data_IF_887700959715
#
_entry.id   IF_887700959715
#
_cell.length_a   1.000
_cell.length_b   1.000
_cell.length_c   1.000
_cell.angle_alpha   90.00
_cell.angle_beta   90.00
_cell.angle_gamma   90.00
#
_symmetry.space_group_name_H-M   'P 1'
#
loop_
_entity.id
_entity.type
_entity.pdbx_description
1 polymer ?
#
# COMPACT_ATOMS: atom_id res chain seq x y z
N UNK A 1 1.56 18.06 7.06
CA UNK A 1 2.40 17.81 5.28
C UNK A 1 1.68 16.69 5.13
N UNK A 2 0.78 16.22 4.30
CA UNK A 2 0.47 14.56 3.43
C UNK A 2 1.56 14.24 2.57
N UNK A 3 2.20 13.18 3.12
CA UNK A 3 3.07 12.41 2.47
C UNK A 3 2.69 11.54 1.98
N UNK A 4 2.91 11.63 0.11
CA UNK A 4 2.13 10.69 -0.94
C UNK A 4 3.24 9.74 -0.97
N UNK A 5 3.27 8.53 -0.56
CA UNK A 5 3.95 7.82 -1.11
C UNK A 5 3.18 6.39 -1.64
N UNK A 6 3.26 6.46 -3.27
CA UNK A 6 2.37 5.63 -3.50
C UNK A 6 3.68 4.42 -3.76
N UNK A 7 3.10 2.99 -3.30
CA UNK A 7 3.85 2.42 -3.43
C UNK A 7 3.34 0.73 -3.82
N UNK A 8 3.84 0.54 -5.30
CA UNK A 8 3.39 -0.43 -6.30
C UNK A 8 4.14 -1.60 -6.10
N UNK A 9 3.61 -2.34 -6.65
CA UNK A 9 4.38 -4.15 -7.26
C UNK A 9 5.32 -4.32 -8.03
N UNK A 10 6.49 -4.73 -8.24
CA UNK A 10 7.05 -5.78 -9.11
C UNK A 10 7.81 -4.79 -9.45
N UNK A 11 8.48 -3.26 -9.80
CA UNK A 11 8.95 -2.84 -10.73
C UNK A 11 8.75 -2.50 -11.96
N UNK A 12 6.87 -2.46 -11.65
CA UNK A 12 6.33 -2.40 -13.39
C UNK A 12 5.89 -1.49 -13.06
N UNK A 13 6.02 -0.25 -14.91
CA UNK A 13 5.57 1.01 -14.86
C UNK A 13 3.79 1.14 -13.84
N UNK A 14 3.65 2.45 -14.04
CA UNK A 14 2.61 2.62 -13.09
C UNK A 14 1.64 2.26 -13.89
N UNK A 15 1.55 2.45 -15.55
CA UNK A 15 0.65 1.90 -16.53
C UNK A 15 0.32 0.93 -16.53
N UNK A 16 1.06 -0.14 -15.99
CA UNK A 16 0.74 -2.04 -15.61
C UNK A 16 0.06 -1.99 -14.69
N UNK A 17 0.75 -1.47 -13.72
CA UNK A 17 -0.15 -1.17 -12.10
C UNK A 17 -1.31 -1.43 -12.18
N UNK A 18 -2.06 -0.10 -13.44
CA UNK A 18 -3.11 0.41 -13.07
C UNK A 18 -3.59 -0.47 -13.86
N UNK A 19 -3.21 -1.37 -15.07
CA UNK A 19 -3.80 -2.50 -15.79
C UNK A 19 -4.26 -3.50 -14.62
N UNK A 20 -2.95 -3.75 -14.06
CA UNK A 20 -3.10 -5.01 -12.96
C UNK A 20 -4.75 -5.45 -12.21
N UNK A 21 -5.48 -6.29 -12.86
CA UNK A 21 -7.13 -6.50 -12.29
C UNK A 21 -6.75 -6.80 -10.88
N UNK A 22 -5.29 -7.50 -9.84
CA UNK A 22 -5.07 -7.85 -9.16
C UNK A 22 -5.19 -6.55 -8.01
N UNK A 23 -4.10 -5.17 -8.46
CA UNK A 23 -3.94 -4.10 -7.95
C UNK A 23 -5.39 -3.25 -7.14
N UNK A 24 -4.79 -2.97 -5.98
CA UNK A 24 -5.77 -2.53 -5.15
C UNK A 24 -5.32 -0.49 -5.32
N UNK A 25 -5.78 0.49 -4.92
CA UNK A 25 -5.22 1.38 -4.47
C UNK A 25 -6.12 2.24 -3.94
N UNK A 26 -6.03 3.07 -2.79
CA UNK A 26 -6.73 3.29 -1.28
C UNK A 26 -5.61 4.32 -0.66
N UNK A 27 -6.35 5.32 -1.05
CA UNK A 27 -5.75 6.86 0.44
C UNK A 27 -6.19 6.54 1.67
N UNK A 28 -5.33 5.84 2.67
CA UNK A 28 -5.78 5.39 3.95
C UNK A 28 -5.12 6.25 5.08
N UNK A 29 -5.24 5.98 6.62
CA UNK A 29 -4.61 6.36 7.84
C UNK A 29 -4.26 5.40 8.14
N UNK A 30 -2.67 4.94 8.87
CA UNK A 30 -2.22 4.53 9.33
C UNK A 30 -2.87 4.66 11.00
N UNK A 31 -3.66 3.45 11.38
CA UNK A 31 -4.12 3.75 12.84
C UNK A 31 -3.28 2.59 14.08
N UNK A 32 -2.40 1.97 13.27
CA UNK A 32 -1.54 1.04 14.57
C UNK A 32 -0.60 0.35 13.37
N UNK A 33 1.14 0.06 13.84
CA UNK A 33 1.98 -0.18 13.77
C UNK A 33 2.52 -1.46 14.27
N UNK A 34 2.48 -2.76 13.89
CA UNK A 34 2.76 -3.65 15.11
C UNK A 34 4.59 -4.49 13.56
N UNK A 35 5.30 -4.74 14.72
CA UNK A 35 6.77 -5.03 13.82
C UNK A 35 6.61 -6.13 14.82
N UNK A 36 7.42 -7.73 14.21
CA UNK A 36 7.74 -9.01 14.77
C UNK A 36 9.15 -8.75 15.31
N UNK A 37 9.38 -8.92 16.00
CA UNK A 37 10.16 -9.01 17.29
C UNK A 37 11.10 -10.60 17.47
N UNK A 38 12.71 -10.53 16.79
CA UNK A 38 13.04 -11.67 17.51
C UNK A 38 12.75 -11.72 18.90
N UNK A 39 12.70 -13.20 19.54
CA UNK A 39 12.00 -13.22 20.78
C UNK A 39 12.90 -13.01 21.82
N UNK A 40 12.84 -12.68 23.37
CA UNK A 40 13.77 -12.02 24.44
C UNK A 40 14.37 -10.72 24.11
N UNK A 41 14.08 -10.19 22.62
CA UNK A 41 15.27 -9.26 22.21
C UNK A 41 14.07 -7.69 21.98
N UNK A 42 14.87 -6.75 21.80
CA UNK A 42 14.27 -5.23 20.93
C UNK A 42 14.58 -5.83 19.50
N UNK A 43 15.14 -6.46 19.20
CA UNK A 43 15.49 -6.67 17.63
C UNK A 43 14.41 -7.15 16.69
N UNK A 44 14.34 -6.14 16.02
CA UNK A 44 13.31 -6.26 14.63
C UNK A 44 13.74 -7.78 13.94
N UNK A 45 12.32 -8.92 14.17
CA UNK A 45 12.77 -9.89 13.07
C UNK A 45 12.84 -9.44 12.17
N UNK A 46 13.42 -10.70 11.39
CA UNK A 46 13.83 -10.51 9.31
C UNK A 46 12.95 -11.49 9.37
N UNK A 47 11.81 -10.84 8.58
CA UNK A 47 10.37 -11.74 7.77
C UNK A 47 9.83 -11.13 6.75
N UNK A 48 9.32 -12.23 5.63
CA UNK A 48 8.88 -11.32 4.18
C UNK A 48 7.28 -11.05 4.87
N UNK A 49 6.96 -11.37 5.99
CA UNK A 49 5.76 -10.60 6.53
C UNK A 49 6.54 -10.05 8.53
N UNK A 50 7.32 -9.54 7.94
CA UNK A 50 7.48 -8.46 9.69
C UNK A 50 6.90 -7.36 9.91
N UNK A 51 6.30 -7.16 8.87
CA UNK A 51 5.52 -5.55 9.84
C UNK A 51 4.28 -5.68 8.90
N UNK A 52 3.45 -5.45 10.11
CA UNK A 52 1.65 -5.53 10.21
C UNK A 52 1.24 -4.06 10.47
N UNK A 53 0.37 -3.13 9.00
CA UNK A 53 -0.20 -1.82 9.66
C UNK A 53 -1.49 -2.14 9.75
N UNK A 54 -2.36 -1.60 10.86
CA UNK A 54 -3.55 -1.38 10.61
C UNK A 54 -4.02 0.01 10.63
N UNK A 55 -5.02 0.14 9.34
CA UNK A 55 -5.25 1.34 8.38
C UNK A 55 -7.02 1.16 8.66
N UNK A 56 -7.41 2.57 8.13
CA UNK A 56 -8.63 2.97 7.93
C UNK A 56 -8.64 3.25 6.67
N UNK A 57 -9.45 3.08 5.13
CA UNK A 57 -9.66 3.44 4.25
C UNK A 57 -10.74 4.50 4.25
N UNK A 58 -9.76 5.64 3.68
CA UNK A 58 -10.72 7.02 3.55
C UNK A 58 -11.00 7.24 2.27
N UNK A 59 -10.37 6.80 1.30
CA UNK A 59 -10.92 6.57 0.03
C UNK A 59 -10.47 5.73 -0.90
N UNK A 60 -11.42 4.74 -1.56
CA UNK A 60 -10.77 3.87 -2.46
C UNK A 60 -10.60 4.36 -4.03
N UNK A 61 -9.56 4.09 -4.63
CA UNK A 61 -9.11 4.63 -5.94
C UNK A 61 -8.91 3.62 -6.65
N UNK A 62 -8.70 2.55 -6.80
CA UNK A 62 -9.02 1.40 -7.74
C UNK A 62 -9.33 -0.19 -6.52
N UNK A 63 -10.10 -0.44 -7.24
CA UNK A 63 -10.47 -2.10 -6.83
C UNK A 63 -10.24 -3.26 -7.96
N UNK A 64 -10.31 -4.10 -7.73
CA UNK A 64 -10.18 -5.44 -8.48
C UNK A 64 -11.64 -5.61 -8.29
N UNK A 65 -12.22 -5.71 -10.11
CA UNK A 65 -13.45 -6.13 -10.47
C UNK A 65 -13.95 -6.88 -9.83
N UNK A 66 -13.31 -7.86 -9.44
CA UNK A 66 -13.76 -9.60 -9.05
C UNK A 66 -14.10 -9.16 -7.30
N UNK A 67 -14.22 -8.02 -7.04
CA UNK A 67 -14.30 -7.60 -5.90
C UNK A 67 -15.97 -6.96 -5.48
N UNK A 68 -16.96 -7.96 -6.01
CA UNK A 68 -18.27 -6.92 -5.81
C UNK A 68 -18.87 -6.48 -4.72
N UNK A 69 -18.51 -7.09 -3.45
CA UNK A 69 -19.07 -6.38 -2.58
C UNK A 69 -18.26 -7.20 -1.56
N UNK A 70 -18.17 -6.57 0.10
CA UNK A 70 -17.74 -7.05 1.47
C UNK A 70 -16.34 -6.56 1.56
N UNK A 71 -16.25 -5.30 2.57
CA UNK A 71 -14.62 -4.74 3.41
C UNK A 71 -13.77 -4.87 2.31
N UNK A 72 -12.87 -3.98 2.18
CA UNK A 72 -11.62 -4.33 2.01
C UNK A 72 -10.79 -4.29 2.98
N UNK A 73 -9.60 -5.19 2.98
CA UNK A 73 -8.53 -5.52 3.94
C UNK A 73 -8.46 -4.41 4.77
N UNK A 74 -8.47 -4.41 6.57
CA UNK A 74 -7.96 -3.27 7.04
C UNK A 74 -6.28 -3.32 7.82
N UNK A 75 -6.03 -4.49 7.29
CA UNK A 75 -4.99 -4.99 7.22
C UNK A 75 -3.55 -5.00 6.54
N UNK A 76 -2.66 -4.11 6.40
CA UNK A 76 -1.56 -4.34 5.76
C UNK A 76 -0.13 -5.12 6.20
N UNK A 77 0.39 -5.94 4.94
CA UNK A 77 1.78 -6.95 5.55
C UNK A 77 2.56 -6.27 4.67
N UNK A 78 3.57 -6.34 5.40
CA UNK A 78 5.34 -5.92 4.53
C UNK A 78 6.15 -6.50 4.96
N UNK A 79 7.44 -6.60 4.61
CA UNK A 79 8.62 -7.43 4.92
C UNK A 79 9.28 -6.47 6.22
N UNK A 80 9.95 -6.64 6.94
CA UNK A 80 10.84 -5.94 8.13
C UNK A 80 11.45 -5.22 7.99
N UNK A 81 11.81 -4.78 6.94
CA UNK A 81 12.74 -3.60 6.38
C UNK A 81 13.00 -3.50 4.85
N UNK A 82 13.88 -2.40 4.05
CA UNK A 82 13.72 -1.77 3.44
C UNK A 82 14.51 -2.18 2.18
N UNK A 83 15.60 -3.29 2.83
CA UNK A 83 16.52 -4.16 2.23
C UNK A 83 15.75 -5.37 1.66
N UNK A 84 14.78 -5.94 2.56
CA UNK A 84 13.72 -6.80 1.77
C UNK A 84 12.83 -6.50 0.90
N UNK A 85 12.46 -5.14 0.59
CA UNK A 85 11.25 -4.14 0.11
C UNK A 85 10.30 -4.03 0.85
N UNK A 86 10.48 -4.08 2.41
CA UNK A 86 10.05 -3.46 3.15
C UNK A 86 9.06 -2.16 3.86
N UNK A 87 8.36 -1.66 3.93
CA UNK A 87 8.13 -0.23 3.95
C UNK A 87 7.53 -0.49 5.72
N UNK A 88 8.78 0.27 6.25
CA UNK A 88 9.12 0.36 7.67
C UNK A 88 9.03 1.92 8.00
N UNK A 89 9.01 2.53 7.27
CA UNK A 89 8.94 4.32 7.10
C UNK A 89 7.38 4.91 7.49
N UNK A 90 6.06 4.14 7.16
CA UNK A 90 4.68 4.48 7.64
C UNK A 90 4.87 4.95 8.93
N UNK A 91 4.24 5.76 9.16
CA UNK A 91 4.11 6.19 10.48
C UNK A 91 2.83 6.43 10.69
N UNK A 92 2.35 6.24 12.14
CA UNK A 92 1.39 5.68 12.64
C UNK A 92 0.53 7.43 12.67
N UNK A 93 -0.79 7.89 12.93
CA UNK A 93 -1.79 8.60 12.20
C UNK A 93 -1.74 9.60 10.98
N UNK A 94 -0.43 9.14 10.27
CA UNK A 94 -0.35 9.78 8.91
C UNK A 94 -1.01 9.45 7.66
N UNK A 95 -1.81 10.03 7.23
CA UNK A 95 -2.52 8.88 5.79
C UNK A 95 -1.46 9.43 4.14
N UNK A 96 -1.55 8.12 3.65
CA UNK A 96 -1.04 7.85 2.84
C UNK A 96 -2.03 7.53 1.49
N UNK A 97 -1.71 7.25 0.16
CA UNK A 97 -1.69 6.44 -1.06
C UNK A 97 -0.86 5.05 -1.26
N UNK A 98 -1.49 4.27 -0.62
CA UNK A 98 -0.87 2.79 -0.85
C UNK A 98 -1.56 2.12 -2.16
N UNK A 99 -0.57 1.36 -2.44
CA UNK A 99 -1.25 0.02 -3.47
C UNK A 99 -0.68 -0.90 -3.24
N UNK A 100 -1.35 -2.17 -3.63
CA UNK A 100 -0.88 -3.17 -2.88
C UNK A 100 -2.13 -4.25 -3.81
N UNK A 101 -1.42 -5.99 -2.98
CA UNK A 101 -2.35 -7.05 -3.79
C UNK A 101 -3.12 -7.48 -2.64
N UNK A 102 -4.34 -8.36 -2.67
CA UNK A 102 -4.83 -9.33 -1.83
C UNK A 102 -4.06 -10.34 -1.65
N UNK A 103 -3.43 -10.74 -0.11
CA UNK A 103 -3.12 -12.36 -0.10
C UNK A 103 -3.73 -13.12 0.21
N UNK A 104 -3.41 -14.46 -0.20
CA UNK A 104 -4.15 -15.62 0.48
C UNK A 104 -5.05 -15.36 2.04
N UNK A 105 -4.26 -14.81 2.72
CA UNK A 105 -4.89 -14.57 4.41
C UNK A 105 -5.82 -13.36 4.36
N UNK A 106 -6.26 -12.43 3.58
CA UNK A 106 -7.08 -11.51 3.14
C UNK A 106 -6.53 -10.33 3.72
N UNK A 107 -5.28 -10.50 3.97
CA UNK A 107 -4.21 -9.02 4.19
C UNK A 107 -4.10 -8.40 2.79
N UNK A 108 -3.31 -6.91 2.79
CA UNK A 108 -3.22 -5.99 1.71
C UNK A 108 -1.97 -6.62 1.50
N UNK A 109 -1.02 -6.89 1.21
CA UNK A 109 0.42 -7.07 0.83
C UNK A 109 0.92 -5.73 0.06
N UNK A 110 1.88 -5.07 0.32
CA UNK A 110 2.59 -4.03 -0.08
C UNK A 110 4.20 -4.17 0.30
N UNK A 111 5.17 -4.02 -1.07
CA UNK A 111 6.60 -3.97 -0.99
C UNK A 111 7.21 -2.60 -1.45
N UNK A 112 8.04 -1.78 -1.23
CA UNK A 112 8.75 -0.74 -1.65
C UNK A 112 9.50 -1.13 -2.83
N UNK A 113 10.22 -2.30 -3.72
CA UNK A 113 10.07 -3.05 -4.69
C UNK A 113 9.32 -2.55 -6.17
N UNK A 114 8.32 -1.78 -5.92
CA UNK A 114 7.47 -1.24 -7.05
C UNK A 114 7.15 0.18 -6.38
N UNK A 115 7.52 1.15 -5.13
CA UNK A 115 6.92 2.07 -4.95
C UNK A 115 7.22 3.59 -5.72
N UNK A 116 6.28 4.65 -6.73
CA UNK A 116 6.54 5.59 -6.96
C UNK A 116 7.02 6.49 -5.36
N UNK A 117 8.00 6.92 -5.02
CA UNK A 117 7.77 8.28 -4.33
C UNK A 117 7.54 9.29 -5.20
N UNK A 118 6.00 9.51 -4.42
CA UNK A 118 5.77 10.63 -4.87
C UNK A 118 6.15 11.81 -3.96
N UNK A 119 7.10 12.61 -4.60
CA UNK A 119 7.21 14.02 -3.61
C UNK A 119 6.44 15.48 -3.88
N UNK A 120 5.28 15.19 -4.23
CA UNK A 120 4.07 16.34 -4.61
C UNK A 120 3.23 15.79 -3.16
N UNK A 121 2.67 17.72 -3.31
CA UNK A 121 1.40 17.26 -2.63
C UNK A 121 0.17 16.56 -2.68
N UNK A 122 -0.57 17.03 -1.67
CA UNK A 122 -2.08 16.03 -2.05
C UNK A 122 -2.94 16.11 -3.33
N UNK A 123 -2.93 17.06 -3.29
CA UNK A 123 -3.62 17.66 -4.34
C UNK A 123 -3.38 17.38 -5.97
N UNK A 124 -2.22 17.58 -6.51
CA UNK A 124 -1.17 17.46 -7.35
C UNK A 124 -1.70 15.78 -7.61
N UNK A 125 -1.04 14.86 -6.38
CA UNK A 125 -1.24 13.45 -6.78
C UNK A 125 -2.38 12.69 -6.58
N UNK A 126 -3.13 13.44 -5.91
CA UNK A 126 -4.92 13.43 -6.41
C UNK A 126 -5.21 13.79 -7.89
N UNK A 127 -4.83 14.48 -8.39
CA UNK A 127 -4.91 15.11 -9.73
C UNK A 127 -4.34 13.83 -10.76
N UNK A 128 -3.27 13.80 -10.44
CA UNK A 128 -2.63 12.37 -11.31
C UNK A 128 -3.36 11.35 -11.36
N UNK A 129 -3.31 10.77 -10.27
CA UNK A 129 -4.24 9.94 -10.02
C UNK A 129 -5.66 9.56 -10.78
N UNK A 130 -6.04 10.40 -10.65
CA UNK A 130 -8.06 10.56 -11.30
C UNK A 130 -7.24 10.94 -12.88
N UNK A 131 -6.90 11.48 -13.58
CA UNK A 131 -6.01 11.76 -14.75
C UNK A 131 -5.88 9.81 -15.42
N UNK A 132 -5.35 9.72 -14.50
CA UNK A 132 -4.98 8.01 -14.80
C UNK A 132 -6.17 7.00 -14.54
N UNK A 133 -6.81 7.41 -13.79
CA UNK A 133 -8.15 6.36 -14.05
C UNK A 133 -9.18 6.58 -14.74
N UNK A 134 -9.13 8.10 -15.37
CA UNK A 134 -9.77 8.49 -16.94
C UNK A 134 -8.81 7.97 -17.89
N UNK A 135 -7.91 7.84 -17.89
CA UNK A 135 -6.98 7.03 -19.31
C UNK A 135 -6.96 5.74 -19.34
N UNK A 136 -6.90 5.11 -18.02
CA UNK A 136 -6.86 3.57 -18.02
C UNK A 136 -8.12 3.33 -17.67
N UNK A 137 -9.05 3.24 -18.70
CA UNK A 137 -10.64 2.51 -18.91
C UNK A 137 -10.44 1.18 -17.81
N UNK A 138 -10.32 1.01 -16.76
CA UNK A 138 -10.34 0.09 -16.00
C UNK A 138 -11.94 -0.77 -16.09
N UNK A 139 -12.45 -0.87 -17.16
CA UNK A 139 -13.53 -1.41 -17.44
C UNK A 139 -13.09 -2.99 -16.95
#
# INVERSE_FOLDING_TARGET
MIKIHIVFLNGVSFKTTFLDNKLKVSFVKILNKDVNMVYGTDEISQEEVGIKYTIKHLQILKKPKNIKNESLPNVITTASNTAMCGIDFLNVSDSYILSGQINSDNTLGINLCGGLVYNDDKINSMKKLRNYQKIIECS
#
